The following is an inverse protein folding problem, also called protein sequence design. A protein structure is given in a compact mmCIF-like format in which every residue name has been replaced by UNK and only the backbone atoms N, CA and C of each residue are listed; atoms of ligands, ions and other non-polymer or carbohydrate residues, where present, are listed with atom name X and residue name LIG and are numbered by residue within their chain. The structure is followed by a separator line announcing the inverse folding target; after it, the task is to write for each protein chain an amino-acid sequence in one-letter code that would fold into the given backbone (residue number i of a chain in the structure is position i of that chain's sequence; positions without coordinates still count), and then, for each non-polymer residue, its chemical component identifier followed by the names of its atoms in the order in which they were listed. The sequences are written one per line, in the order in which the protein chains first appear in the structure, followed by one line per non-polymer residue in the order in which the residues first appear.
data_IF_497734552723
#
_entry.id   IF_497734552723
#
_cell.length_a   1.000
_cell.length_b   1.000
_cell.length_c   1.000
_cell.angle_alpha   90.00
_cell.angle_beta   90.00
_cell.angle_gamma   90.00
#
_symmetry.space_group_name_H-M   'P 1'
#
loop_
_entity.id
_entity.type
_entity.pdbx_description
1 polymer ?
#
# COMPACT_ATOMS: atom_id res chain seq x y z
N UNK A 1 5.98 -13.50 17.84
CA UNK A 1 5.02 -13.56 18.56
C UNK A 1 5.06 -12.81 19.93
N UNK A 2 3.71 -12.22 20.55
CA UNK A 2 3.73 -11.36 22.07
C UNK A 2 4.27 -12.56 22.99
N UNK A 3 4.05 -13.51 23.11
CA UNK A 3 4.19 -14.62 24.31
C UNK A 3 3.21 -14.91 25.57
N UNK A 4 2.19 -14.02 25.17
CA UNK A 4 1.45 -14.19 26.44
C UNK A 4 0.43 -15.10 25.74
N UNK A 5 0.18 -15.69 27.63
CA UNK A 5 -0.48 -17.26 27.93
C UNK A 5 -1.64 -16.90 27.87
N UNK A 6 -2.66 -17.75 27.46
CA UNK A 6 -4.20 -17.48 27.63
C UNK A 6 -4.87 -16.79 28.59
N UNK A 7 -4.46 -17.22 30.05
CA UNK A 7 -4.64 -16.57 31.33
C UNK A 7 -4.38 -15.07 31.14
N UNK A 8 -3.48 -14.32 30.74
CA UNK A 8 -2.57 -13.55 30.48
C UNK A 8 -3.61 -12.33 29.79
N UNK A 9 -3.86 -13.46 28.64
CA UNK A 9 -4.78 -12.85 27.39
C UNK A 9 -6.46 -12.26 27.91
N UNK A 10 -6.97 -13.36 28.23
CA UNK A 10 -7.45 -13.16 29.26
C UNK A 10 -8.05 -12.38 29.98
N UNK A 11 -7.24 -11.73 31.03
CA UNK A 11 -7.23 -10.43 32.08
C UNK A 11 -6.78 -9.11 31.59
N UNK A 12 -6.06 -9.21 30.32
CA UNK A 12 -5.94 -7.83 29.44
C UNK A 12 -7.32 -7.78 28.75
N UNK A 13 -7.92 -8.52 27.82
CA UNK A 13 -9.27 -8.97 26.94
C UNK A 13 -10.41 -8.39 27.74
N UNK A 14 -10.48 -8.54 29.38
CA UNK A 14 -11.73 -9.01 29.85
C UNK A 14 -12.69 -9.74 29.76
N UNK A 15 -11.73 -10.87 29.18
CA UNK A 15 -12.76 -12.17 29.37
C UNK A 15 -12.21 -13.07 29.91
N UNK A 16 -13.06 -14.37 30.33
CA UNK A 16 -12.52 -15.42 30.46
C UNK A 16 -11.63 -16.67 30.07
N UNK A 17 -10.94 -17.17 30.79
CA UNK A 17 -9.71 -18.48 30.40
C UNK A 17 -10.29 -19.56 29.62
N UNK A 18 -12.06 -19.49 29.78
CA UNK A 18 -12.94 -20.68 28.94
C UNK A 18 -12.87 -20.40 27.54
N UNK A 19 -12.85 -18.76 27.82
CA UNK A 19 -13.74 -17.75 25.90
C UNK A 19 -12.79 -18.00 25.56
N UNK A 20 -10.87 -17.96 25.63
CA UNK A 20 -10.01 -17.73 24.58
C UNK A 20 -9.40 -18.93 24.72
N UNK A 21 -9.64 -20.16 25.43
CA UNK A 21 -9.36 -21.28 25.14
C UNK A 21 -9.99 -22.08 24.07
N UNK A 22 -11.41 -21.57 24.44
CA UNK A 22 -12.98 -22.31 23.14
C UNK A 22 -12.50 -21.06 21.68
N UNK A 23 -12.21 -19.98 22.03
CA UNK A 23 -11.95 -19.19 20.40
C UNK A 23 -10.45 -20.38 19.77
N UNK A 24 -9.81 -20.27 20.87
CA UNK A 24 -8.29 -21.10 20.15
C UNK A 24 -8.02 -22.19 19.62
N UNK A 25 -9.18 -23.00 20.18
CA UNK A 25 -9.57 -24.31 19.59
C UNK A 25 -10.71 -24.19 18.69
N UNK A 26 -11.23 -23.20 17.84
CA UNK A 26 -12.05 -22.95 17.19
C UNK A 26 -13.41 -23.55 17.06
N UNK A 27 -13.81 -23.80 18.82
CA UNK A 27 -14.95 -24.12 19.34
C UNK A 27 -16.21 -23.22 19.11
N UNK A 28 -15.72 -22.15 19.34
CA UNK A 28 -16.63 -20.82 19.11
C UNK A 28 -16.05 -19.43 18.46
N UNK A 29 -16.66 -18.98 17.24
CA UNK A 29 -16.16 -17.58 17.29
C UNK A 29 -16.51 -16.55 18.26
N UNK A 30 -15.47 -15.88 18.11
CA UNK A 30 -15.74 -14.40 19.20
C UNK A 30 -16.78 -13.72 18.49
N UNK A 31 -17.62 -13.02 19.62
CA UNK A 31 -18.54 -11.63 18.79
C UNK A 31 -17.30 -10.68 18.59
N UNK A 32 -17.60 -9.48 17.78
CA UNK A 32 -16.75 -8.29 17.23
C UNK A 32 -16.65 -7.25 18.62
N UNK A 33 -17.31 -7.60 19.75
CA UNK A 33 -16.92 -7.13 20.70
C UNK A 33 -15.83 -7.94 21.63
N UNK A 34 -15.62 -9.34 22.01
CA UNK A 34 -14.86 -9.78 22.09
C UNK A 34 -13.64 -10.04 21.23
N UNK A 35 -13.77 -9.67 20.40
CA UNK A 35 -12.48 -10.02 19.62
C UNK A 35 -11.95 -8.02 19.53
N UNK A 36 -12.24 -7.15 19.36
CA UNK A 36 -11.83 -5.95 19.76
C UNK A 36 -11.28 -6.12 20.80
N UNK A 37 -11.81 -6.13 22.18
CA UNK A 37 -10.94 -6.52 23.37
C UNK A 37 -9.86 -7.33 23.46
N UNK A 38 -10.38 -8.45 22.70
CA UNK A 38 -8.68 -9.61 22.47
C UNK A 38 -7.82 -8.80 21.85
N UNK A 39 -8.26 -7.69 20.59
CA UNK A 39 -7.37 -7.21 19.67
C UNK A 39 -6.33 -6.02 20.11
N UNK A 40 -7.15 -4.90 20.84
CA UNK A 40 -6.51 -4.35 21.93
C UNK A 40 -5.49 -4.25 23.09
N UNK A 41 -5.69 -5.93 23.17
CA UNK A 41 -4.57 -6.51 24.47
C UNK A 41 -3.05 -6.51 23.61
N UNK A 42 -2.89 -6.02 22.47
CA UNK A 42 -1.67 -5.87 21.61
C UNK A 42 -1.58 -4.80 20.82
N UNK A 43 -0.35 -4.08 20.90
CA UNK A 43 -0.12 -2.69 19.82
C UNK A 43 -0.15 -3.27 18.39
N UNK A 44 -1.47 -3.42 17.82
CA UNK A 44 -1.94 -3.22 16.55
C UNK A 44 -3.51 -2.69 16.91
N UNK A 45 -3.94 -2.67 15.55
CA UNK A 45 -5.18 -1.81 15.16
C UNK A 45 -5.98 -3.49 14.96
N UNK A 46 -7.25 -3.13 14.57
CA UNK A 46 -7.91 -4.55 14.10
C UNK A 46 -7.74 -4.40 12.27
N UNK A 47 -7.64 -3.13 11.77
CA UNK A 47 -7.11 -3.09 10.59
C UNK A 47 -5.85 -4.01 10.10
N UNK A 48 -5.08 -3.66 11.17
CA UNK A 48 -3.78 -4.72 11.26
C UNK A 48 -3.89 -6.07 11.40
N UNK A 49 -4.65 -6.41 12.34
CA UNK A 49 -4.80 -7.69 12.89
C UNK A 49 -5.69 -8.36 11.42
N UNK A 50 -6.80 -7.93 10.49
CA UNK A 50 -7.20 -8.29 9.26
C UNK A 50 -6.41 -8.39 8.60
N UNK A 51 -5.13 -7.85 8.20
CA UNK A 51 -4.06 -7.55 7.15
C UNK A 51 -3.26 -8.56 7.17
N UNK A 52 -3.30 -9.49 8.71
CA UNK A 52 -1.90 -10.66 9.10
C UNK A 52 -2.24 -11.46 8.36
N UNK A 53 -1.19 -12.02 7.37
CA UNK A 53 -1.36 -13.59 7.13
C UNK A 53 -1.18 -14.33 8.03
N UNK A 54 -2.68 -15.42 8.14
CA UNK A 54 -2.53 -16.60 9.46
C UNK A 54 -1.59 -17.57 8.90
N UNK A 55 -0.95 -17.66 8.05
CA UNK A 55 0.04 -18.96 7.43
C UNK A 55 1.53 -17.83 8.05
N UNK A 56 1.70 -16.93 8.58
CA UNK A 56 3.03 -16.23 8.77
C UNK A 56 4.18 -16.03 8.27
N UNK A 57 3.96 -16.91 6.71
CA UNK A 57 4.39 -16.69 5.32
C UNK A 57 4.43 -15.31 4.45
N UNK A 58 5.39 -14.61 4.10
CA UNK A 58 4.96 -13.56 3.60
C UNK A 58 4.82 -13.47 2.26
N UNK A 59 3.51 -13.03 1.46
CA UNK A 59 3.33 -12.73 0.09
C UNK A 59 4.48 -12.66 -0.66
N UNK A 60 4.68 -13.46 -1.43
CA UNK A 60 5.69 -12.94 -2.46
C UNK A 60 4.89 -12.70 -3.67
N UNK A 61 3.94 -13.58 -4.52
CA UNK A 61 3.62 -13.76 -5.49
C UNK A 61 2.13 -12.53 -5.40
N UNK A 62 2.02 -11.69 -6.51
CA UNK A 62 0.73 -10.97 -6.23
C UNK A 62 -0.04 -10.95 -7.49
N UNK A 63 -0.96 -11.31 -7.99
CA UNK A 63 -1.95 -11.37 -9.38
C UNK A 63 -2.56 -10.12 -9.41
N UNK A 64 -2.46 -9.76 -10.27
CA UNK A 64 -3.37 -8.22 -11.38
C UNK A 64 -4.79 -8.17 -10.18
N UNK A 65 -5.48 -9.36 -9.86
CA UNK A 65 -6.86 -9.11 -9.17
C UNK A 65 -6.53 -9.00 -7.63
N UNK A 66 -5.62 -9.20 -7.31
CA UNK A 66 -5.67 -8.82 -5.63
C UNK A 66 -4.47 -8.02 -5.81
N UNK A 67 -3.99 -6.71 -6.33
CA UNK A 67 -3.20 -5.41 -6.25
C UNK A 67 -4.73 -4.61 -5.34
N UNK A 68 -4.46 -3.96 -4.84
CA UNK A 68 -5.38 -2.95 -4.21
C UNK A 68 -5.35 -1.69 -5.41
N UNK A 69 -6.59 -1.35 -5.58
CA UNK A 69 -6.50 0.09 -6.54
C UNK A 69 -6.56 1.23 -5.69
N UNK A 70 -6.10 2.48 -6.14
CA UNK A 70 -5.91 3.36 -5.56
C UNK A 70 -6.57 4.38 -6.82
N UNK A 71 -6.74 5.54 -6.87
CA UNK A 71 -6.78 6.79 -7.47
C UNK A 71 -7.97 7.64 -7.41
N UNK A 72 -7.90 8.12 -8.72
CA UNK A 72 -9.47 8.77 -8.77
C UNK A 72 -8.75 9.73 -10.00
N UNK A 73 -10.06 10.98 -10.30
CA UNK A 73 -9.40 11.75 -11.22
C UNK A 73 -9.25 10.92 -13.18
N UNK A 74 -8.87 10.05 -13.39
CA UNK A 74 -8.74 9.54 -14.69
C UNK A 74 -7.42 8.53 -14.23
N UNK A 75 -6.88 8.91 -13.40
CA UNK A 75 -5.82 7.96 -13.02
C UNK A 75 -5.82 6.63 -11.89
N UNK A 76 -5.51 5.60 -12.48
CA UNK A 76 -5.57 4.29 -11.70
C UNK A 76 -4.16 4.14 -10.93
N UNK A 77 -4.06 3.52 -9.94
CA UNK A 77 -2.90 3.29 -8.99
C UNK A 77 -3.07 2.22 -8.21
N UNK A 78 -2.15 1.05 -8.73
CA UNK A 78 -2.00 -0.75 -8.37
C UNK A 78 -1.15 -1.01 -7.31
N UNK A 79 -1.00 -0.70 -6.76
CA UNK A 79 -0.02 -1.31 -5.90
C UNK A 79 0.19 -2.92 -5.38
N UNK A 80 1.56 -3.24 -5.70
CA UNK A 80 1.82 -4.41 -5.39
C UNK A 80 2.08 -5.02 -3.88
N UNK A 81 1.34 -5.55 -3.06
CA UNK A 81 1.05 -5.97 -1.75
C UNK A 81 -0.03 -5.06 -1.21
N UNK A 82 -0.68 -5.51 -0.16
CA UNK A 82 -1.77 -4.66 0.46
C UNK A 82 -1.02 -3.51 1.73
N UNK A 83 0.02 -4.50 2.54
CA UNK A 83 0.72 -4.26 3.58
C UNK A 83 1.65 -3.63 3.77
N UNK A 84 2.57 -2.02 3.49
CA UNK A 84 3.68 -2.02 3.36
C UNK A 84 4.63 -1.19 4.30
N UNK A 85 3.73 -1.80 5.54
CA UNK A 85 4.26 -1.16 7.01
C UNK A 85 5.51 -2.22 7.40
N UNK A 86 7.21 -1.44 7.94
CA UNK A 86 8.36 -2.05 7.63
C UNK A 86 9.07 -2.35 6.49
N UNK A 87 8.60 -2.17 5.00
CA UNK A 87 8.62 -2.05 4.09
C UNK A 87 9.64 -1.18 3.67
N UNK A 88 10.51 -1.35 2.67
CA UNK A 88 11.66 -0.09 2.20
C UNK A 88 11.28 0.29 1.17
N UNK A 89 10.01 -0.47 0.15
CA UNK A 89 9.69 -0.48 -1.36
C UNK A 89 8.47 -0.54 -1.25
N UNK A 90 7.63 0.77 -1.80
CA UNK A 90 6.72 0.55 -2.63
C UNK A 90 6.77 -0.11 -4.26
N UNK A 91 5.79 -0.93 -4.98
CA UNK A 91 5.67 -0.66 -6.51
C UNK A 91 4.48 -0.66 -6.55
N UNK A 92 4.37 0.04 -8.11
CA UNK A 92 3.05 0.33 -8.32
C UNK A 92 2.88 0.58 -9.82
N UNK A 93 1.67 0.21 -10.50
CA UNK A 93 1.57 0.20 -11.71
C UNK A 93 0.42 1.40 -11.64
N UNK A 94 0.96 2.50 -13.01
CA UNK A 94 -0.13 3.47 -12.80
C UNK A 94 -0.57 3.93 -14.32
N UNK A 95 -1.96 4.67 -14.47
CA UNK A 95 -2.32 4.30 -15.81
C UNK A 95 -3.27 5.75 -15.87
N UNK A 96 -2.91 6.58 -16.54
CA UNK A 96 -3.12 7.81 -16.77
C UNK A 96 -4.15 8.16 -17.81
N UNK A 97 -5.23 8.29 -18.10
CA UNK A 97 -5.87 8.60 -18.86
C UNK A 97 -5.61 10.10 -19.36
N UNK A 98 -5.91 10.16 -21.08
CA UNK A 98 -5.64 11.41 -21.51
C UNK A 98 -5.93 12.15 -20.92
N UNK A 99 -4.75 13.42 -20.42
CA UNK A 99 -5.01 14.63 -20.54
C UNK A 99 -5.28 15.07 -18.95
N UNK A 100 -4.97 13.81 -18.16
CA UNK A 100 -5.22 13.85 -16.74
C UNK A 100 -3.45 14.19 -16.16
N UNK A 101 -3.72 14.64 -14.87
CA UNK A 101 -2.38 14.96 -13.93
C UNK A 101 -2.38 14.74 -13.06
N UNK A 102 -1.44 14.48 -12.02
CA UNK A 102 -1.19 14.15 -10.65
C UNK A 102 -1.87 15.43 -9.81
N UNK A 103 -1.57 16.59 -9.87
CA UNK A 103 -1.67 17.72 -9.56
C UNK A 103 -1.66 18.76 -10.12
N UNK A 104 -2.26 19.97 -9.70
CA UNK A 104 -2.04 21.03 -10.87
C UNK A 104 -1.05 21.62 -10.48
N UNK A 105 -0.46 21.90 -9.41
CA UNK A 105 0.91 22.29 -8.83
C UNK A 105 1.39 20.98 -7.96
N UNK A 106 3.07 20.95 -8.64
CA UNK A 106 3.71 19.91 -7.73
C UNK A 106 3.86 19.97 -6.62
N UNK A 107 4.61 18.74 -6.33
CA UNK A 107 4.49 17.97 -4.96
C UNK A 107 5.42 17.55 -4.64
N UNK A 108 5.92 17.96 -3.49
CA UNK A 108 6.56 16.99 -2.94
C UNK A 108 6.81 15.99 -1.39
N UNK A 109 7.80 14.96 -1.37
CA UNK A 109 7.74 14.12 -0.22
C UNK A 109 8.92 13.94 0.09
N UNK A 110 9.02 12.75 1.21
CA UNK A 110 10.41 12.28 1.50
C UNK A 110 10.66 11.31 0.89
N UNK A 111 11.71 10.94 0.44
CA UNK A 111 12.77 9.47 -0.41
C UNK A 111 12.90 9.88 -1.95
N UNK A 112 12.93 8.93 -2.47
CA UNK A 112 13.12 8.89 -3.75
C UNK A 112 12.23 7.91 -4.67
N UNK A 113 11.99 8.40 -6.08
CA UNK A 113 11.04 7.94 -6.77
C UNK A 113 11.68 7.52 -8.36
N UNK A 114 11.74 6.60 -8.71
CA UNK A 114 11.68 6.16 -9.94
C UNK A 114 10.66 5.21 -10.74
N UNK A 115 10.82 5.84 -12.10
CA UNK A 115 9.71 4.58 -12.86
C UNK A 115 10.70 4.58 -14.36
N UNK A 116 9.54 3.26 -14.97
CA UNK A 116 9.69 3.67 -16.71
C UNK A 116 8.26 3.52 -17.55
N UNK A 117 8.09 4.26 -18.49
CA UNK A 117 6.93 4.06 -19.11
C UNK A 117 7.18 3.42 -19.93
N UNK A 118 5.52 2.31 -20.13
CA UNK A 118 5.88 0.90 -20.68
C UNK A 118 4.87 1.00 -21.62
N UNK A 119 3.78 2.35 -21.65
CA UNK A 119 2.55 2.65 -23.02
C UNK A 119 2.54 4.02 -22.83
N UNK A 120 1.81 4.77 -23.98
CA UNK A 120 1.81 5.87 -24.03
C UNK A 120 2.60 7.04 -23.65
N UNK A 121 2.40 8.30 -23.47
CA UNK A 121 3.75 9.18 -23.12
C UNK A 121 3.27 10.03 -21.98
N UNK A 122 4.51 10.01 -20.84
CA UNK A 122 3.76 10.69 -19.79
C UNK A 122 4.82 12.39 -19.83
N UNK A 123 4.47 13.44 -19.76
CA UNK A 123 5.31 14.27 -19.20
C UNK A 123 5.65 14.63 -17.49
N UNK A 124 6.95 14.44 -17.67
CA UNK A 124 7.52 14.22 -16.18
C UNK A 124 8.22 15.75 -15.64
N UNK A 125 7.67 16.46 -14.99
CA UNK A 125 8.36 17.79 -14.52
C UNK A 125 8.98 17.42 -13.05
N UNK A 126 9.96 17.68 -12.77
CA UNK A 126 10.73 17.54 -11.57
C UNK A 126 11.60 18.71 -11.39
N UNK A 127 11.44 19.49 -10.30
CA UNK A 127 12.96 20.79 -10.24
C UNK A 127 13.07 21.43 -11.23
N UNK A 128 11.70 21.62 -11.47
CA UNK A 128 11.73 22.78 -12.49
C UNK A 128 12.09 22.42 -14.68
N UNK A 129 12.27 21.02 -14.45
CA UNK A 129 12.92 20.29 -15.25
C UNK A 129 11.40 19.62 -15.98
N UNK A 130 11.58 19.64 -17.27
CA UNK A 130 10.01 19.02 -18.13
C UNK A 130 11.25 17.98 -18.92
N UNK A 131 10.31 16.80 -18.74
CA UNK A 131 10.91 15.96 -20.05
C UNK A 131 9.31 15.10 -20.45
N UNK A 132 8.93 14.71 -22.12
CA UNK A 132 8.02 13.88 -22.52
C UNK A 132 8.60 12.42 -22.42
N UNK A 133 8.73 11.58 -21.89
CA UNK A 133 8.77 10.36 -21.75
C UNK A 133 7.82 9.26 -22.65
N UNK A 134 8.14 8.54 -23.49
CA UNK A 134 7.67 7.09 -23.82
C UNK A 134 8.00 5.54 -23.78
N UNK A 135 7.74 5.05 -24.22
CA UNK A 135 7.96 3.14 -23.97
C UNK A 135 9.33 3.19 -23.64
N UNK A 136 9.75 2.68 -22.61
CA UNK A 136 11.24 2.35 -22.29
C UNK A 136 11.68 3.48 -21.65
N UNK A 137 11.27 3.96 -21.65
CA UNK A 137 11.93 5.57 -21.13
C UNK A 137 11.58 5.66 -19.78
N UNK A 138 12.88 6.22 -18.80
CA UNK A 138 12.90 6.37 -17.24
C UNK A 138 13.32 7.67 -16.50
N UNK A 139 12.64 7.60 -15.63
CA UNK A 139 12.88 8.50 -14.21
C UNK A 139 13.84 8.18 -13.14
N UNK A 140 14.37 8.59 -12.69
CA UNK A 140 14.75 8.77 -11.45
C UNK A 140 15.16 9.96 -10.48
N UNK A 141 14.62 10.39 -9.51
CA UNK A 141 14.83 11.38 -8.40
C UNK A 141 14.35 11.33 -6.73
N UNK A 142 15.06 12.51 -6.38
CA UNK A 142 15.13 12.40 -4.68
C UNK A 142 13.46 13.85 -4.77
N UNK A 143 12.53 12.41 -4.63
CA UNK A 143 10.86 12.94 -4.45
C UNK A 143 10.96 14.49 -3.08
N UNK A 144 11.96 14.75 -3.07
CA UNK A 144 11.98 16.11 -1.99
C UNK A 144 12.43 17.21 -3.35
N UNK A 145 12.47 17.04 -4.09
CA UNK A 145 12.30 17.83 -5.86
C UNK A 145 10.60 18.04 -5.86
N UNK A 146 10.12 19.21 -6.23
CA UNK A 146 8.67 19.34 -6.20
C UNK A 146 8.82 18.58 -7.89
N UNK A 147 7.28 18.06 -7.67
CA UNK A 147 7.52 16.98 -8.99
C UNK A 147 5.63 16.95 -9.43
N UNK A 148 5.97 16.48 -10.53
CA UNK A 148 4.27 16.15 -11.09
C UNK A 148 4.71 15.49 -12.21
N UNK A 149 3.24 14.82 -12.52
CA UNK A 149 3.05 13.82 -13.72
C UNK A 149 1.89 14.25 -14.76
N UNK A 150 1.62 14.04 -16.26
CA UNK A 150 1.05 14.63 -16.75
C UNK A 150 0.85 13.72 -17.89
N UNK A 151 -0.45 13.12 -18.15
CA UNK A 151 -0.90 12.74 -19.60
C UNK A 151 -0.44 13.52 -20.57
N UNK A 152 -0.46 13.46 -21.77
CA UNK A 152 0.04 14.75 -22.80
C UNK A 152 -0.07 14.63 -23.76
N UNK A 153 -0.02 12.89 -24.43
CA UNK A 153 -0.96 12.23 -25.05
C UNK A 153 -2.48 11.73 -25.50
N UNK A 154 -3.02 11.46 -26.14
CA UNK A 154 -4.36 11.02 -27.33
C UNK A 154 -4.98 9.50 -26.93
N UNK A 155 -3.76 8.72 -26.30
CA UNK A 155 -3.70 7.63 -25.58
C UNK A 155 -3.74 7.08 -23.89
N UNK A 156 -4.08 6.73 -23.39
CA UNK A 156 -3.31 6.24 -21.78
C UNK A 156 -2.49 5.74 -22.10
N UNK A 157 -1.39 6.52 -20.80
CA UNK A 157 0.10 6.25 -20.46
C UNK A 157 -0.04 5.04 -19.55
N UNK A 158 0.92 4.50 -19.30
CA UNK A 158 1.19 3.15 -18.31
C UNK A 158 2.31 3.09 -17.48
N UNK A 159 2.70 3.20 -16.58
CA UNK A 159 3.78 3.55 -15.60
C UNK A 159 3.91 2.53 -15.07
N UNK A 160 5.03 1.73 -14.73
CA UNK A 160 5.91 1.01 -13.49
C UNK A 160 6.84 2.27 -12.75
N UNK A 161 6.35 1.60 -11.44
CA UNK A 161 6.68 3.01 -10.97
C UNK A 161 7.29 2.36 -9.33
N UNK A 162 8.14 2.75 -8.80
CA UNK A 162 8.80 2.85 -7.37
C UNK A 162 9.31 3.79 -6.73
N UNK A 163 9.11 3.86 -5.46
CA UNK A 163 9.18 4.33 -4.32
C UNK A 163 9.65 4.14 -3.22
N UNK A 164 10.59 4.59 -2.08
CA UNK A 164 11.48 4.32 -1.04
C UNK A 164 11.60 6.14 0.24
N UNK A 165 10.48 5.94 0.60
CA UNK A 165 9.97 4.50 1.56
C UNK A 165 8.52 4.94 0.98
N UNK A 166 7.96 4.03 1.21
CA UNK A 166 6.32 3.64 0.37
C UNK A 166 5.77 5.00 1.17
N UNK A 167 4.63 5.23 0.60
CA UNK A 167 4.09 6.94 0.86
C UNK A 167 2.48 6.07 2.13
#
# INVERSE_FOLDING_TARGET
MHGLSQRELARRAGLTHATIGAIERDVISPSIGSMLKIVESFPITMSEFFSMDPTGEAQVFFRAAEMLEAGGGGISVRQVGQNLKGRPLQVLIERYAPGTETAKTPYSHVGDEGGVVIQGHLEVTVGGSTCVLGPGDGYLFSSRLPHRFCNVGNEEAVVVSANTPPL
#
